data_IF_018687270353
#
_entry.id   IF_018687270353
#
_cell.length_a   1.000
_cell.length_b   1.000
_cell.length_c   1.000
_cell.angle_alpha   90.00
_cell.angle_beta   90.00
_cell.angle_gamma   90.00
#
_symmetry.space_group_name_H-M   'P 1'
#
loop_
_entity.id
_entity.type
_entity.pdbx_description
1 polymer ?
#
# COMPACT_ATOMS: atom_id res chain seq x y z
N UNK A 1 7.23 3.17 11.50
CA UNK A 1 6.39 3.26 12.37
C UNK A 1 5.36 3.90 11.57
N UNK A 2 3.74 3.40 11.35
CA UNK A 2 2.53 3.77 11.65
C UNK A 2 2.49 5.49 12.02
N UNK A 3 1.91 6.41 11.55
CA UNK A 3 1.64 7.12 11.78
C UNK A 3 0.01 7.08 11.94
N UNK A 4 -0.89 6.30 12.06
CA UNK A 4 -2.38 5.68 12.30
C UNK A 4 -2.51 5.63 13.72
N UNK A 5 -2.79 6.31 14.83
CA UNK A 5 -3.08 6.24 16.13
C UNK A 5 -4.46 6.48 15.97
N UNK A 6 -5.63 5.12 16.28
CA UNK A 6 -6.72 5.28 16.37
C UNK A 6 -7.20 4.04 16.97
N UNK A 7 -7.52 3.98 18.13
CA UNK A 7 -7.97 2.70 18.78
C UNK A 7 -9.24 2.16 18.44
N UNK A 8 -9.99 2.54 17.39
CA UNK A 8 -10.97 2.33 16.84
C UNK A 8 -10.68 0.78 15.75
N UNK A 9 -9.26 1.06 15.28
CA UNK A 9 -8.61 0.59 14.17
C UNK A 9 -7.89 -0.64 14.52
N UNK A 10 -7.72 -1.73 14.22
CA UNK A 10 -7.16 -2.58 14.05
C UNK A 10 -5.92 -2.72 12.50
N UNK A 11 -4.83 -2.81 12.66
CA UNK A 11 -3.79 -3.56 11.50
C UNK A 11 -4.16 -4.72 11.40
N UNK A 12 -4.27 -4.80 10.02
CA UNK A 12 -5.00 -6.76 9.42
C UNK A 12 -3.23 -6.99 8.43
N UNK A 13 -3.26 -5.93 7.27
CA UNK A 13 -2.23 -6.55 6.39
C UNK A 13 -0.86 -5.51 6.00
N UNK A 14 -0.37 -5.75 5.43
CA UNK A 14 1.03 -4.81 4.99
C UNK A 14 1.40 -5.23 3.67
N UNK A 15 1.05 -3.95 3.10
CA UNK A 15 1.19 -4.04 1.25
C UNK A 15 2.88 -3.29 0.68
N UNK A 16 3.12 -3.48 -0.16
CA UNK A 16 4.34 -2.51 -0.68
C UNK A 16 4.20 -2.38 -2.04
N UNK A 17 4.68 -1.19 -2.69
CA UNK A 17 4.60 -0.61 -3.83
C UNK A 17 5.95 -0.02 -4.32
N UNK A 18 6.35 -1.21 -5.01
CA UNK A 18 8.18 -0.98 -5.55
C UNK A 18 7.77 -0.42 -6.63
N UNK A 19 9.05 0.87 -6.78
CA UNK A 19 9.01 1.72 -8.12
C UNK A 19 10.58 2.17 -7.56
N UNK A 20 11.00 2.56 -9.26
CA UNK A 20 12.20 3.57 -8.78
C UNK A 20 11.87 4.96 -8.45
N UNK A 21 13.39 5.34 -7.82
CA UNK A 21 13.24 6.78 -7.12
C UNK A 21 13.33 7.75 -7.77
N UNK A 22 13.42 7.67 -9.07
CA UNK A 22 13.34 9.34 -9.61
C UNK A 22 11.41 9.21 -10.56
N UNK A 23 10.78 8.30 -10.34
CA UNK A 23 9.52 8.29 -10.23
C UNK A 23 8.48 8.20 -9.01
N UNK A 24 9.28 9.13 -7.96
CA UNK A 24 8.91 9.24 -6.66
C UNK A 24 7.81 10.79 -6.65
N UNK A 25 6.52 10.23 -6.58
CA UNK A 25 5.47 11.24 -6.60
C UNK A 25 5.13 12.40 -6.18
N UNK A 26 4.96 13.68 -6.64
CA UNK A 26 4.32 15.28 -5.87
C UNK A 26 3.58 14.70 -4.01
N UNK A 27 3.33 15.20 -3.23
CA UNK A 27 2.66 14.89 -2.30
C UNK A 27 0.74 15.31 -2.65
N UNK A 28 1.40 16.72 -3.39
CA UNK A 28 -0.35 17.06 -4.16
C UNK A 28 -0.50 16.25 -5.06
N UNK A 29 -0.15 15.38 -5.65
CA UNK A 29 -0.20 14.90 -7.14
C UNK A 29 -0.99 13.85 -6.10
N UNK A 30 0.18 13.01 -5.08
CA UNK A 30 -0.53 11.57 -4.50
C UNK A 30 -2.28 12.11 -4.06
N UNK A 31 -2.64 13.10 -3.24
CA UNK A 31 -3.26 13.42 -2.38
C UNK A 31 -4.67 13.73 -3.32
N UNK A 32 -4.28 14.70 -4.72
CA UNK A 32 -5.41 15.35 -5.46
C UNK A 32 -6.00 13.75 -6.13
N UNK A 33 -5.33 12.58 -6.28
CA UNK A 33 -5.40 11.13 -7.33
C UNK A 33 -6.53 10.44 -6.24
N UNK A 34 -6.06 10.83 -4.75
CA UNK A 34 -6.68 9.44 -3.96
C UNK A 34 -8.16 10.01 -3.72
N UNK A 35 -8.11 11.49 -3.56
CA UNK A 35 -9.52 12.25 -3.73
C UNK A 35 -10.21 12.46 -4.92
N UNK A 36 -9.78 11.94 -5.75
CA UNK A 36 -10.69 11.90 -6.95
C UNK A 36 -10.95 10.69 -7.41
N UNK A 37 -10.62 9.32 -6.84
CA UNK A 37 -10.63 8.30 -7.01
C UNK A 37 -12.54 7.86 -6.17
N UNK A 38 -12.33 8.22 -4.85
CA UNK A 38 -13.45 8.61 -3.90
C UNK A 38 -13.89 9.63 -3.66
N UNK A 39 -14.82 10.72 -3.84
CA UNK A 39 -15.19 11.33 -3.08
C UNK A 39 -15.85 11.75 -1.30
N UNK A 40 -15.99 10.33 -1.12
CA UNK A 40 -15.94 9.56 0.32
C UNK A 40 -14.76 9.23 1.34
N UNK A 41 -13.10 9.34 0.28
CA UNK A 41 -12.01 9.15 0.86
C UNK A 41 -11.45 10.32 1.64
N UNK A 42 -11.32 9.94 2.72
CA UNK A 42 -10.60 11.46 3.92
C UNK A 42 -9.71 11.20 3.75
N UNK A 43 -8.21 12.04 3.17
CA UNK A 43 -7.58 11.92 3.16
C UNK A 43 -6.42 13.08 4.47
N UNK A 44 -5.78 12.85 5.34
CA UNK A 44 -5.29 12.99 6.34
C UNK A 44 -3.65 13.15 6.21
N UNK A 45 -3.26 13.95 7.17
CA UNK A 45 -1.45 13.83 7.62
C UNK A 45 -0.95 13.50 6.67
N UNK A 46 -0.89 14.54 5.19
CA UNK A 46 -0.26 14.45 3.89
C UNK A 46 1.34 15.23 4.26
N UNK A 47 2.32 14.32 4.61
CA UNK A 47 3.48 14.70 4.38
C UNK A 47 4.36 14.71 3.59
N UNK A 48 5.48 15.92 3.12
CA UNK A 48 6.29 15.64 2.02
C UNK A 48 7.84 16.04 2.46
N UNK A 49 8.50 15.83 1.53
CA UNK A 49 10.29 16.49 1.45
C UNK A 49 10.45 17.71 1.63
N UNK A 50 11.37 18.12 1.70
CA UNK A 50 11.93 19.65 1.37
C UNK A 50 11.84 20.14 0.35
N UNK A 51 11.41 18.86 -0.95
CA UNK A 51 11.67 19.15 -2.38
C UNK A 51 10.25 18.70 -2.57
N UNK A 52 9.04 18.89 -1.61
CA UNK A 52 7.45 18.51 -2.33
C UNK A 52 7.19 17.17 -2.65
N UNK A 53 8.17 16.19 -2.52
CA UNK A 53 7.86 14.73 -2.52
C UNK A 53 7.45 14.19 -1.52
N UNK A 54 6.15 13.14 -2.07
CA UNK A 54 5.31 12.59 -0.63
C UNK A 54 5.89 11.43 -0.06
N UNK A 55 5.84 11.58 1.17
CA UNK A 55 6.95 10.98 2.47
C UNK A 55 5.85 10.42 2.92
N UNK A 56 4.06 10.74 3.36
CA UNK A 56 3.41 9.94 4.05
C UNK A 56 2.14 10.59 3.89
N UNK A 57 1.01 9.49 4.08
CA UNK A 57 -0.44 10.22 4.35
C UNK A 57 -1.30 9.38 4.88
N UNK A 58 -2.53 9.11 6.08
CA UNK A 58 -3.53 8.80 6.20
C UNK A 58 -4.68 8.49 5.20
N UNK A 59 -5.24 7.72 4.59
CA UNK A 59 -7.02 7.93 3.72
C UNK A 59 -7.74 6.77 4.75
N UNK A 60 -8.93 7.69 5.50
CA UNK A 60 -9.62 6.90 5.74
C UNK A 60 -11.02 6.51 4.84
N UNK A 61 -11.54 5.35 4.52
CA UNK A 61 -12.71 5.13 3.91
C UNK A 61 -13.93 4.58 5.14
N UNK A 62 -14.46 6.03 5.70
CA UNK A 62 -15.57 5.47 6.23
C UNK A 62 -16.74 4.90 5.89
N UNK A 63 -17.19 4.46 4.84
CA UNK A 63 -18.32 3.94 3.94
C UNK A 63 -17.83 2.24 4.19
N UNK A 64 -16.15 1.91 4.23
CA UNK A 64 -15.49 0.60 3.69
C UNK A 64 -15.34 0.42 5.12
N UNK A 65 -15.42 1.06 6.26
CA UNK A 65 -14.97 0.92 7.68
C UNK A 65 -13.44 0.57 7.70
N UNK A 66 -12.37 0.89 6.93
CA UNK A 66 -11.17 0.85 6.50
C UNK A 66 -10.28 2.21 6.51
N UNK A 67 -9.30 2.35 7.19
CA UNK A 67 -8.01 3.22 6.89
C UNK A 67 -6.47 2.58 6.50
N UNK A 68 -5.76 3.55 5.88
CA UNK A 68 -4.36 3.07 5.12
C UNK A 68 -3.71 3.90 4.92
N UNK A 69 -2.49 3.74 5.96
CA UNK A 69 -1.01 4.52 6.13
C UNK A 69 -0.29 4.16 5.47
N UNK A 70 -0.04 4.97 4.33
CA UNK A 70 0.73 4.97 3.63
C UNK A 70 2.01 5.79 4.01
N UNK A 71 3.45 5.48 3.48
CA UNK A 71 4.51 5.74 4.14
C UNK A 71 5.51 5.26 2.64
N UNK A 72 6.62 6.37 2.84
CA UNK A 72 7.84 6.33 2.42
C UNK A 72 8.86 5.94 2.82
N UNK A 73 9.24 4.70 1.88
CA UNK A 73 10.56 3.81 2.56
C UNK A 73 11.79 3.62 1.48
N UNK A 74 13.09 4.03 1.97
CA UNK A 74 14.26 4.02 0.88
C UNK A 74 15.62 3.70 1.76
N UNK A 75 16.58 3.01 1.66
CA UNK A 75 17.80 2.98 1.69
C UNK A 75 17.99 1.40 1.50
N UNK A 76 19.20 0.98 1.71
CA UNK A 76 19.77 -0.48 1.70
C UNK A 76 19.06 -1.52 2.23
N UNK A 77 17.84 -1.75 3.49
CA UNK A 77 17.07 -2.67 3.27
C UNK A 77 15.87 -3.13 2.32
N UNK A 78 15.72 -2.05 1.72
CA UNK A 78 14.64 -1.85 0.63
C UNK A 78 15.10 -2.97 -0.37
N UNK A 79 16.35 -2.53 -1.23
CA UNK A 79 17.06 -2.92 -1.97
C UNK A 79 17.93 -4.73 -1.58
N UNK A 80 18.19 -5.01 0.15
CA UNK A 80 17.82 -6.29 0.45
C UNK A 80 16.63 -7.07 0.27
N UNK A 81 15.72 -6.53 0.44
CA UNK A 81 14.20 -7.21 0.78
C UNK A 81 13.86 -6.83 -0.80
N UNK A 82 13.90 -6.02 -1.10
CA UNK A 82 13.06 -6.07 -3.02
C UNK A 82 14.38 -7.54 -3.76
N UNK A 83 15.40 -7.85 -3.64
CA UNK A 83 16.61 -8.82 -4.29
C UNK A 83 15.82 -9.90 -3.26
N UNK A 84 15.35 -10.65 -2.18
CA UNK A 84 14.77 -11.47 -1.55
C UNK A 84 14.06 -12.01 -2.32
N UNK A 85 12.92 -10.73 -2.73
CA UNK A 85 11.51 -11.36 -3.03
C UNK A 85 11.94 -11.23 -4.85
N UNK A 86 12.83 -10.89 -5.27
CA UNK A 86 12.94 -11.05 -6.49
C UNK A 86 13.46 -12.82 -7.17
N UNK A 87 14.32 -13.12 -6.08
CA UNK A 87 14.56 -14.93 -5.81
C UNK A 87 13.31 -15.51 -5.68
N UNK A 88 12.63 -15.15 -4.75
CA UNK A 88 11.46 -16.29 -4.48
C UNK A 88 11.11 -16.15 -5.61
N UNK A 89 9.95 -14.80 -6.17
CA UNK A 89 9.00 -14.66 -7.44
C UNK A 89 9.97 -15.52 -8.72
N UNK A 90 11.27 -15.21 -9.03
CA UNK A 90 11.55 -15.67 -9.92
C UNK A 90 11.83 -17.24 -9.95
N UNK A 91 12.09 -18.38 -9.22
CA UNK A 91 11.63 -19.74 -8.29
C UNK A 91 10.48 -19.97 -8.60
N UNK A 92 9.37 -19.20 -8.51
CA UNK A 92 8.12 -19.59 -8.90
C UNK A 92 7.60 -19.43 -10.31
N UNK A 93 8.04 -18.52 -10.83
CA UNK A 93 7.72 -17.56 -12.15
C UNK A 93 8.21 -18.97 -13.63
N UNK A 94 6.72 -19.35 -14.01
CA UNK A 94 6.38 -20.91 -15.13
C UNK A 94 7.38 -20.16 -16.78
N UNK A 95 6.98 -18.73 -16.76
CA UNK A 95 6.91 -18.23 -17.96
C UNK A 95 8.40 -17.03 -18.08
N UNK A 96 9.15 -17.27 -19.29
CA UNK A 96 9.69 -15.70 -19.61
C UNK A 96 9.44 -14.52 -19.03
N UNK A 97 7.90 -13.96 -20.06
CA UNK A 97 7.39 -13.23 -19.12
C UNK A 97 7.09 -12.38 -18.22
N UNK A 98 7.04 -13.41 -17.37
CA UNK A 98 6.88 -13.33 -15.70
C UNK A 98 8.23 -12.82 -14.89
N UNK A 99 9.03 -13.56 -15.46
CA UNK A 99 10.72 -13.26 -15.35
C UNK A 99 11.04 -12.02 -15.91
N UNK A 100 10.61 -11.82 -16.93
CA UNK A 100 11.13 -10.16 -17.40
C UNK A 100 10.43 -9.34 -16.84
N UNK A 101 9.20 -9.19 -16.00
CA UNK A 101 8.45 -8.23 -14.99
C UNK A 101 9.25 -8.31 -13.51
N UNK A 102 9.45 -9.54 -13.41
CA UNK A 102 10.26 -9.46 -11.81
C UNK A 102 11.24 -9.23 -11.90
N UNK A 103 11.75 -9.17 -12.91
CA UNK A 103 13.32 -8.31 -13.41
C UNK A 103 13.47 -7.07 -13.36
N UNK A 104 12.19 -6.31 -14.04
CA UNK A 104 12.29 -5.00 -13.56
C UNK A 104 11.51 -4.58 -12.12
N UNK A 105 11.57 -5.19 -11.25
CA UNK A 105 11.62 -4.76 -9.77
C UNK A 105 12.88 -4.80 -9.28
N UNK A 106 14.02 -4.95 -9.95
CA UNK A 106 15.37 -4.84 -9.47
C UNK A 106 16.10 -3.71 -9.79
N UNK A 107 15.44 -2.68 -10.43
CA UNK A 107 16.08 -1.62 -10.20
C UNK A 107 14.72 -0.69 -9.61
N UNK A 108 13.78 -1.44 -9.09
CA UNK A 108 12.76 -0.26 -7.99
C UNK A 108 13.73 -0.31 -6.16
N UNK A 109 13.94 0.98 -6.09
CA UNK A 109 15.42 1.20 -4.65
C UNK A 109 14.39 1.87 -3.66
N UNK A 110 13.25 2.28 -3.87
CA UNK A 110 12.30 2.61 -3.24
C UNK A 110 10.73 2.03 -3.23
N UNK A 111 10.18 2.25 -2.03
CA UNK A 111 8.89 1.81 -1.80
C UNK A 111 7.87 2.44 -0.92
N UNK A 112 6.34 1.96 -1.14
CA UNK A 112 5.55 2.48 -0.58
C UNK A 112 5.03 1.43 0.57
N UNK A 113 5.32 1.94 1.95
CA UNK A 113 4.37 0.76 2.93
C UNK A 113 3.27 1.66 2.92
N UNK A 114 2.09 0.46 2.41
CA UNK A 114 0.87 0.46 2.59
C UNK A 114 0.43 -0.27 3.73
N UNK A 115 -0.20 0.18 4.94
CA UNK A 115 -0.71 -0.02 6.34
C UNK A 115 -2.03 -0.45 6.11
N UNK A 116 -2.51 -1.40 5.85
CA UNK A 116 -3.97 -1.52 6.21
C UNK A 116 -4.97 -1.72 7.63
N UNK A 117 -6.05 -1.14 8.04
CA UNK A 117 -6.55 -1.47 9.18
C UNK A 117 -7.78 -1.07 8.97
N UNK A 118 -8.70 -1.94 9.40
CA UNK A 118 -10.01 -1.81 10.01
C UNK A 118 -10.86 -1.54 10.91
N UNK A 119 -11.80 -1.21 11.11
CA UNK A 119 -12.69 -0.52 12.26
C UNK A 119 -13.00 -1.01 12.75
N UNK A 120 -12.55 -1.08 14.07
CA UNK A 120 -13.25 -2.48 15.35
C UNK A 120 -14.79 -2.31 15.46
N UNK A 121 -15.82 -2.27 14.75
CA UNK A 121 -17.00 -1.97 14.98
C UNK A 121 -17.59 -2.16 16.81
N UNK A 122 -18.35 -1.14 16.98
CA UNK A 122 -18.68 -0.96 18.29
C UNK A 122 -19.22 -2.22 18.87
N UNK A 123 -18.43 -3.05 19.39
CA UNK A 123 -19.23 -4.26 20.46
C UNK A 123 -20.36 -4.14 20.85
N UNK A 124 -21.63 -4.58 20.14
CA UNK A 124 -23.12 -4.70 20.51
C UNK A 124 -24.16 -5.36 19.74
N UNK A 125 -23.61 -6.51 19.05
CA UNK A 125 -24.62 -7.43 18.51
C UNK A 125 -24.30 -8.53 19.08
N UNK A 126 -24.86 -9.39 20.28
CA UNK A 126 -24.35 -10.73 20.58
C UNK A 126 -24.68 -11.20 18.72
N UNK A 127 -23.76 -11.76 18.71
CA UNK A 127 -23.84 -12.88 17.08
C UNK A 127 -22.65 -13.31 17.59
N UNK A 128 -22.70 -15.00 18.15
CA UNK A 128 -22.10 -16.23 18.22
C UNK A 128 -22.14 -16.44 16.85
N UNK A 129 -21.46 -15.92 15.62
CA UNK A 129 -20.97 -16.12 14.59
C UNK A 129 -19.88 -15.54 14.14
N UNK A 130 -18.86 -16.65 14.22
CA UNK A 130 -17.27 -16.29 13.21
C UNK A 130 -17.62 -16.41 12.29
N UNK A 131 -17.06 -15.48 11.06
CA UNK A 131 -16.61 -15.47 9.77
C UNK A 131 -17.58 -14.64 9.02
N UNK A 132 -17.95 -13.17 9.08
CA UNK A 132 -18.04 -12.20 8.26
C UNK A 132 -17.17 -10.83 8.54
N UNK A 133 -16.19 -11.09 8.15
CA UNK A 133 -15.26 -9.87 8.70
C UNK A 133 -15.51 -9.06 7.29
N UNK A 134 -16.34 -8.16 7.11
CA UNK A 134 -16.72 -6.90 5.97
C UNK A 134 -15.33 -6.22 5.44
N UNK A 135 -14.72 -7.27 4.91
CA UNK A 135 -13.75 -6.17 3.95
C UNK A 135 -14.10 -6.03 3.11
N UNK A 136 -14.20 -4.87 2.29
CA UNK A 136 -13.93 -4.68 0.87
C UNK A 136 -13.04 -4.80 0.62
N UNK A 137 -12.18 -5.10 -0.06
CA UNK A 137 -10.62 -4.88 -0.48
C UNK A 137 -10.80 -4.08 -1.91
N UNK A 138 -11.89 -3.67 -2.18
CA UNK A 138 -11.86 -3.03 -3.54
C UNK A 138 -11.13 -1.29 -3.47
N UNK A 139 -11.51 -0.99 -1.72
CA UNK A 139 -11.07 0.47 -1.53
C UNK A 139 -9.26 0.45 -1.53
N UNK A 140 -8.51 -1.06 -1.08
CA UNK A 140 -7.62 -1.11 -0.87
C UNK A 140 -6.90 -0.97 -1.87
N UNK A 141 -7.29 -2.39 -2.71
CA UNK A 141 -7.08 -2.50 -4.45
C UNK A 141 -6.97 -1.02 -4.94
N UNK A 142 -7.76 -0.52 -4.91
CA UNK A 142 -8.22 0.92 -5.94
C UNK A 142 -7.23 2.22 -5.56
N UNK A 143 -6.84 1.72 -4.48
CA UNK A 143 -6.28 2.76 -3.47
C UNK A 143 -4.13 2.40 -4.06
N UNK A 144 -4.38 1.16 -4.24
CA UNK A 144 -2.78 0.30 -4.54
C UNK A 144 -2.71 0.65 -5.50
N UNK A 145 -3.36 0.49 -6.97
CA UNK A 145 -3.26 0.95 -8.44
C UNK A 145 -3.42 2.26 -8.39
N UNK A 146 -3.83 2.89 -8.18
CA UNK A 146 -4.08 4.34 -8.35
C UNK A 146 -2.64 4.93 -8.12
N UNK A 147 -2.07 4.38 -6.66
CA UNK A 147 -0.31 4.85 -6.34
C UNK A 147 0.24 4.64 -7.38
N UNK A 148 0.56 2.96 -7.34
CA UNK A 148 1.56 2.58 -8.53
C UNK A 148 1.35 3.13 -10.04
N UNK A 149 0.32 3.38 -10.15
CA UNK A 149 0.38 4.36 -11.49
C UNK A 149 0.68 5.64 -11.78
N UNK A 150 0.66 6.24 -10.54
CA UNK A 150 1.36 7.88 -10.19
C UNK A 150 3.15 7.37 -9.93
N UNK A 151 3.51 6.35 -9.78
CA UNK A 151 4.79 6.41 -9.94
C UNK A 151 5.16 4.50 -10.78
N UNK A 152 4.57 4.71 -11.74
CA UNK A 152 4.90 3.24 -12.13
C UNK A 152 5.65 2.27 -11.80
N UNK A 153 5.12 1.88 -10.55
CA UNK A 153 5.41 1.07 -9.56
C UNK A 153 4.84 -0.33 -9.67
N UNK A 154 5.01 -1.36 -8.93
CA UNK A 154 4.38 -2.40 -9.24
C UNK A 154 4.08 -2.72 -7.72
N UNK A 155 2.74 -3.47 -7.43
CA UNK A 155 2.08 -3.69 -5.88
C UNK A 155 2.76 -5.34 -5.33
N UNK A 156 3.14 -5.68 -4.60
CA UNK A 156 3.47 -6.77 -4.16
C UNK A 156 2.95 -6.58 -2.70
N UNK A 157 2.30 -8.39 -2.19
CA UNK A 157 2.04 -9.42 -0.81
C UNK A 157 3.07 -9.52 -0.58
N UNK A 158 3.86 -8.72 0.63
CA UNK A 158 5.01 -9.75 0.75
C UNK A 158 4.44 -10.74 1.78
N UNK A 159 3.27 -10.87 2.46
CA UNK A 159 2.51 -12.20 2.50
C UNK A 159 3.05 -13.22 2.03
N UNK A 160 2.03 -13.05 0.90
CA UNK A 160 1.92 -13.94 -0.05
C UNK A 160 3.22 -14.50 -1.43
N UNK A 161 3.98 -13.43 -1.14
CA UNK A 161 4.75 -13.30 -2.14
C UNK A 161 4.66 -13.35 -3.51
N UNK A 162 3.44 -12.66 -4.01
CA UNK A 162 2.96 -12.16 -4.98
C UNK A 162 2.96 -11.00 -5.57
N UNK A 163 2.94 -10.69 -7.00
CA UNK A 163 3.00 -9.19 -7.65
C UNK A 163 1.02 -9.21 -7.54
N UNK A 164 0.56 -8.30 -7.54
CA UNK A 164 -0.83 -7.35 -7.85
C UNK A 164 -1.06 -7.36 -8.81
#
# INVERSE_FOLDING_TARGET
>A
MSLFENDEYQWRETYFILFEEENRPPAEKVEKALKKLDPRYEVQNVLSDDEGRFEALTLVSPDDYAAMDISFVTGEEVVEQTAELIDELLKAAFTDEEKDTIRTLADCRCRFDVYHFEQLTFVGRDTESEEDDFMDPGALLSVMERIAELCGGVVVDPQANTIL
#
